data_IF_040121312885
#
_entry.id   IF_040121312885
#
_cell.length_a   1.000
_cell.length_b   1.000
_cell.length_c   1.000
_cell.angle_alpha   90.00
_cell.angle_beta   90.00
_cell.angle_gamma   90.00
#
_symmetry.space_group_name_H-M   'P 1'
#
loop_
_entity.id
_entity.type
_entity.pdbx_description
1 polymer ?
#
# COMPACT_ATOMS: atom_id res chain seq x y z
N UNK A 1 14.75 5.09 26.25
CA UNK A 1 14.96 4.91 25.13
C UNK A 1 14.95 5.57 23.73
N UNK A 2 15.69 5.62 22.90
CA UNK A 2 15.65 7.02 21.21
C UNK A 2 14.44 6.60 20.90
N UNK A 3 13.77 8.28 20.49
CA UNK A 3 12.29 8.23 19.90
C UNK A 3 12.45 6.86 19.02
N UNK A 4 11.09 6.86 18.93
CA UNK A 4 10.99 5.35 17.54
C UNK A 4 11.66 6.67 16.47
N UNK A 5 12.05 6.36 15.30
CA UNK A 5 12.15 6.23 14.62
C UNK A 5 11.61 5.60 12.82
N UNK A 6 11.16 6.48 11.82
CA UNK A 6 11.07 5.54 10.32
C UNK A 6 12.04 4.01 10.22
N UNK A 7 13.33 4.38 10.89
CA UNK A 7 14.37 3.67 10.83
C UNK A 7 14.23 2.37 12.14
N UNK A 8 14.14 2.83 12.72
CA UNK A 8 13.88 1.68 13.74
C UNK A 8 12.61 1.15 14.06
N UNK A 9 11.41 1.65 13.73
CA UNK A 9 10.24 0.92 13.74
C UNK A 9 10.09 -0.36 12.99
N UNK A 10 9.01 -1.52 14.01
CA UNK A 10 8.96 -2.39 13.73
C UNK A 10 7.48 -2.88 12.83
N UNK A 11 7.15 -3.26 11.43
CA UNK A 11 6.04 -3.76 10.69
C UNK A 11 5.04 -4.59 11.59
N UNK A 12 4.10 -4.24 11.97
CA UNK A 12 3.08 -5.21 12.42
C UNK A 12 1.17 -4.77 12.22
N UNK A 13 0.43 -6.11 12.67
CA UNK A 13 -0.49 -6.00 12.63
C UNK A 13 -1.12 -5.25 13.14
N UNK A 14 -2.49 -5.01 12.40
CA UNK A 14 -3.48 -3.84 13.00
C UNK A 14 -3.21 -2.23 13.05
N UNK A 15 -4.58 -1.17 13.59
CA UNK A 15 -3.39 -0.23 13.74
C UNK A 15 -3.30 0.39 15.08
N UNK A 16 -2.67 1.14 14.85
CA UNK A 16 -1.86 1.82 16.32
C UNK A 16 -2.07 3.29 16.13
N UNK A 17 -2.12 3.82 17.48
CA UNK A 17 -2.12 4.86 18.66
C UNK A 17 -1.24 5.57 18.02
N UNK A 18 0.05 5.29 18.21
CA UNK A 18 1.33 5.83 18.15
C UNK A 18 3.08 5.06 17.32
N UNK A 19 3.69 5.27 16.95
CA UNK A 19 4.89 4.72 16.78
C UNK A 19 5.91 3.77 17.63
N UNK A 20 5.46 4.06 18.67
CA UNK A 20 5.81 3.43 19.90
C UNK A 20 5.10 1.64 20.16
N UNK A 21 4.09 1.84 19.82
CA UNK A 21 3.47 0.39 19.60
C UNK A 21 3.16 0.07 18.52
N UNK A 22 4.55 0.00 17.29
CA UNK A 22 4.68 -0.58 16.36
C UNK A 22 3.61 0.15 14.65
N UNK A 23 3.78 -0.04 13.48
CA UNK A 23 3.09 0.41 12.47
C UNK A 23 2.42 -0.77 11.92
N UNK A 24 1.29 -0.05 11.09
CA UNK A 24 1.30 -0.75 9.43
C UNK A 24 2.20 -0.51 8.65
N UNK A 25 2.40 -1.01 7.26
CA UNK A 25 2.99 -0.43 6.32
C UNK A 25 2.25 1.10 6.01
N UNK A 26 1.18 1.45 5.85
CA UNK A 26 0.39 2.76 6.04
C UNK A 26 0.44 4.03 6.69
N UNK A 27 0.78 3.37 8.25
CA UNK A 27 1.17 4.18 9.35
C UNK A 27 2.65 4.04 8.66
N UNK A 28 3.47 3.84 8.58
CA UNK A 28 4.85 4.10 8.36
C UNK A 28 4.84 5.30 7.02
N UNK A 29 4.50 4.59 6.20
CA UNK A 29 4.19 5.67 4.41
C UNK A 29 3.58 6.74 5.15
N UNK A 30 2.23 7.62 5.87
CA UNK A 30 2.64 8.44 6.52
C UNK A 30 3.44 9.24 7.25
N UNK A 31 4.56 8.34 8.38
CA UNK A 31 5.66 9.35 8.78
C UNK A 31 6.39 9.43 7.54
N UNK A 32 6.53 8.68 6.86
CA UNK A 32 7.58 8.87 5.54
C UNK A 32 7.44 10.24 4.63
N UNK A 33 6.19 10.47 4.66
CA UNK A 33 5.36 11.74 3.76
C UNK A 33 5.20 12.99 4.96
N UNK A 34 5.95 12.35 5.95
CA UNK A 34 6.01 13.87 6.83
C UNK A 34 4.33 14.21 7.50
N UNK A 35 3.40 13.17 7.11
CA UNK A 35 1.93 13.37 7.92
C UNK A 35 1.86 13.07 8.86
N UNK A 36 0.48 12.97 9.62
CA UNK A 36 0.34 13.24 10.81
C UNK A 36 -0.07 10.78 10.82
N UNK A 37 0.41 10.66 12.04
CA UNK A 37 0.68 9.27 11.98
C UNK A 37 -1.27 8.48 12.06
N UNK A 38 -1.21 8.05 10.86
CA UNK A 38 -2.49 7.57 10.39
C UNK A 38 -2.27 6.31 8.91
N UNK A 39 -3.30 5.21 8.86
CA UNK A 39 -3.05 3.95 8.09
C UNK A 39 -3.90 4.50 6.83
N UNK A 40 -4.39 5.66 6.68
CA UNK A 40 -4.93 6.33 5.55
C UNK A 40 -4.13 7.95 5.08
N UNK A 41 -2.76 7.60 4.96
CA UNK A 41 -1.97 8.33 4.52
C UNK A 41 -2.89 9.14 3.00
N UNK A 42 -2.38 10.95 2.76
CA UNK A 42 -3.15 11.26 1.75
C UNK A 42 -2.30 11.59 1.03
N UNK A 43 -1.07 11.34 1.19
CA UNK A 43 0.27 11.02 -0.47
C UNK A 43 0.12 9.55 -1.06
N UNK A 44 -0.64 9.07 -0.27
CA UNK A 44 -0.89 7.64 -1.45
C UNK A 44 -2.07 7.44 -1.88
N UNK A 45 -1.81 6.51 -3.06
CA UNK A 45 -3.04 6.32 -3.69
C UNK A 45 -4.04 5.51 -3.31
N UNK A 46 -5.58 5.65 -2.81
CA UNK A 46 -5.89 4.93 -2.24
C UNK A 46 -6.47 3.70 -2.48
N UNK A 47 -6.39 3.20 -3.89
CA UNK A 47 -6.54 1.59 -4.02
C UNK A 47 -4.85 0.67 -3.17
N UNK A 48 -4.18 1.24 -3.71
CA UNK A 48 -2.71 0.91 -2.76
C UNK A 48 -2.96 0.89 -1.40
N UNK A 49 -3.28 2.14 -0.76
CA UNK A 49 -3.32 2.18 0.56
C UNK A 49 -3.89 0.93 1.16
N UNK A 50 -5.11 0.85 0.57
CA UNK A 50 -6.76 -0.11 1.19
C UNK A 50 -5.59 -1.25 0.96
N UNK A 51 -5.56 -1.98 -0.15
CA UNK A 51 -4.85 -2.86 -0.38
C UNK A 51 -3.47 -3.56 0.52
N UNK A 52 -1.99 -3.05 0.63
CA UNK A 52 -1.72 -2.86 1.22
C UNK A 52 -1.99 -2.57 3.09
N UNK A 53 -2.73 -2.17 3.53
CA UNK A 53 -3.37 -2.46 4.87
C UNK A 53 -4.03 -3.61 5.29
N UNK A 54 -4.89 -4.43 4.46
CA UNK A 54 -5.54 -5.31 4.88
C UNK A 54 -4.03 -6.59 4.28
N UNK A 55 -3.36 -6.42 3.25
CA UNK A 55 -2.44 -7.25 2.64
C UNK A 55 -1.14 -7.33 3.93
N UNK A 56 -0.95 -6.15 4.95
CA UNK A 56 0.12 -6.04 6.05
C UNK A 56 -0.87 -7.09 7.10
N UNK A 57 -1.67 -7.21 7.07
CA UNK A 57 -2.62 -7.68 8.34
C UNK A 57 -2.60 -9.39 7.95
N UNK A 58 -2.40 -9.40 7.12
CA UNK A 58 -2.46 -11.04 6.22
C UNK A 58 -1.24 -11.60 6.45
N UNK A 59 -0.39 -11.20 6.51
CA UNK A 59 1.09 -11.57 6.56
C UNK A 59 1.37 -12.17 7.92
N UNK A 60 2.54 -13.08 8.22
CA UNK A 60 3.51 -12.79 9.11
C UNK A 60 4.70 -12.00 9.06
N UNK A 61 5.46 -12.59 10.43
CA UNK A 61 6.42 -11.15 10.48
C UNK A 61 7.61 -11.49 9.37
N UNK A 62 7.65 -12.35 9.00
CA UNK A 62 9.26 -12.38 8.00
C UNK A 62 8.44 -11.75 6.63
N UNK A 63 7.51 -12.20 6.41
CA UNK A 63 7.18 -11.35 4.73
C UNK A 63 6.19 -10.26 4.76
N UNK A 64 5.97 -9.85 6.27
CA UNK A 64 5.72 -8.90 6.49
C UNK A 64 6.93 -7.03 6.34
N UNK A 65 8.06 -8.15 6.51
CA UNK A 65 9.21 -6.98 6.07
C UNK A 65 9.48 -6.74 4.50
N UNK A 66 8.76 -7.67 3.59
CA UNK A 66 9.29 -7.13 2.27
C UNK A 66 8.24 -5.90 2.39
N UNK A 67 7.87 -5.64 2.84
CA UNK A 67 6.34 -4.20 2.73
C UNK A 67 7.27 -3.03 3.15
N UNK A 68 8.77 -3.01 4.04
CA UNK A 68 8.89 -1.51 4.23
C UNK A 68 9.35 -0.72 3.20
N UNK A 69 10.23 -1.21 1.85
CA UNK A 69 10.05 -0.60 0.47
C UNK A 69 8.55 -0.05 -0.18
N UNK A 70 7.76 -0.88 0.50
CA UNK A 70 6.53 -0.24 -0.19
C UNK A 70 5.98 0.75 0.27
N UNK A 71 6.67 1.27 1.58
CA UNK A 71 6.05 2.10 2.32
C UNK A 71 6.61 3.42 2.13
N UNK A 72 8.08 3.35 1.71
CA UNK A 72 8.60 4.59 0.78
C UNK A 72 8.27 4.57 -0.51
N UNK A 73 7.78 3.57 -0.97
CA UNK A 73 7.36 3.92 -2.82
C UNK A 73 6.22 4.40 -2.75
N UNK A 74 5.16 3.64 -1.60
CA UNK A 74 4.55 4.31 -2.19
C UNK A 74 3.74 5.67 -1.98
N UNK A 75 4.84 6.67 -1.34
CA UNK A 75 4.26 7.72 -1.10
C UNK A 75 4.32 8.65 -2.14
N UNK A 76 3.81 9.80 -2.25
CA UNK A 76 3.57 10.27 -3.33
C UNK A 76 2.73 9.87 -4.92
N UNK A 77 2.37 8.58 -4.12
CA UNK A 77 1.13 8.31 -5.23
C UNK A 77 0.09 8.89 -5.50
N UNK A 78 -0.54 9.48 -4.82
CA UNK A 78 -1.81 10.10 -4.71
C UNK A 78 -1.64 10.94 -5.55
N UNK A 79 -3.34 10.06 -6.73
CA UNK A 79 -3.19 10.77 -8.16
C UNK A 79 -4.03 11.78 -8.70
N UNK A 80 -4.10 12.07 -9.78
CA UNK A 80 -5.63 12.60 -10.63
C UNK A 80 -6.78 11.09 -10.43
N UNK A 81 -8.16 11.77 -10.39
CA UNK A 81 -9.51 10.84 -10.61
C UNK A 81 -9.10 9.21 -11.49
N UNK A 82 -8.54 9.99 -12.65
CA UNK A 82 -8.36 8.93 -14.22
C UNK A 82 -7.39 7.86 -13.72
N UNK A 83 -6.46 7.92 -12.91
CA UNK A 83 -4.95 7.27 -12.10
C UNK A 83 -5.60 6.41 -11.15
N UNK A 84 -6.13 7.01 -10.49
CA UNK A 84 -7.06 5.86 -8.95
C UNK A 84 -8.05 5.16 -9.39
N UNK A 85 -8.64 5.63 -11.04
CA UNK A 85 -9.51 4.58 -11.57
C UNK A 85 -8.84 3.66 -12.06
N UNK A 86 -7.62 3.93 -12.24
CA UNK A 86 -6.63 3.06 -13.66
C UNK A 86 -6.56 1.84 -12.28
N UNK A 87 -5.76 2.54 -11.45
CA UNK A 87 -5.40 1.60 -10.33
C UNK A 87 -6.40 0.54 -10.04
N UNK A 88 -7.42 1.15 -8.89
CA UNK A 88 -8.44 0.58 -8.68
C UNK A 88 -9.16 -0.77 -9.86
N UNK A 89 -9.07 -0.25 -11.31
CA UNK A 89 -9.42 -1.26 -11.77
C UNK A 89 -8.34 -2.22 -12.11
N UNK A 90 -7.25 -1.69 -12.29
CA UNK A 90 -6.29 -3.29 -12.35
C UNK A 90 -6.05 -3.70 -10.93
N UNK A 91 -6.52 -3.01 -9.76
CA UNK A 91 -6.47 -4.20 -8.90
C UNK A 91 -7.44 -5.19 -8.86
N UNK A 92 -8.53 -4.72 -9.03
CA UNK A 92 -10.15 -5.90 -9.06
C UNK A 92 -9.54 -6.75 -10.25
N UNK A 93 -9.24 -6.68 -11.58
CA UNK A 93 -8.75 -7.84 -12.14
C UNK A 93 -7.95 -8.68 -12.08
N UNK A 94 -7.04 -8.04 -11.18
CA UNK A 94 -6.00 -8.86 -10.73
C UNK A 94 -6.96 -10.06 -9.67
N UNK A 95 -7.73 -9.33 -8.64
CA UNK A 95 -8.06 -10.06 -7.76
C UNK A 95 -9.42 -10.98 -8.77
N UNK A 96 -10.20 -11.00 -9.20
CA UNK A 96 -10.69 -11.02 -10.80
C UNK A 96 -9.87 -12.67 -10.75
N UNK A 97 -8.49 -12.61 -11.69
CA UNK A 97 -8.17 -13.62 -12.09
C UNK A 97 -7.75 -14.53 -10.83
N UNK A 98 -7.24 -13.99 -9.83
CA UNK A 98 -7.46 -15.01 -8.37
C UNK A 98 -8.97 -15.42 -8.30
N UNK A 99 -9.82 -15.00 -8.17
CA UNK A 99 -10.64 -16.13 -7.74
C UNK A 99 -11.19 -17.32 -8.76
N UNK A 100 -10.89 -16.23 -10.16
CA UNK A 100 -11.50 -17.39 -10.95
C UNK A 100 -10.62 -18.34 -11.00
N UNK A 101 -8.98 -18.46 -10.81
CA UNK A 101 -8.24 -19.58 -10.55
C UNK A 101 -8.67 -20.59 -9.52
N UNK A 102 -8.92 -19.71 -8.12
CA UNK A 102 -9.71 -20.57 -6.96
C UNK A 102 -11.01 -21.62 -7.25
N UNK A 103 -11.93 -20.98 -8.13
CA UNK A 103 -13.36 -21.16 -7.43
C UNK A 103 -13.21 -22.38 -8.84
N UNK A 104 -12.15 -22.27 -9.75
CA UNK A 104 -11.31 -23.61 -11.01
C UNK A 104 -11.17 -24.73 -10.18
N UNK A 105 -10.56 -25.29 -8.74
CA UNK A 105 -9.96 -25.43 -8.18
C UNK A 105 -10.83 -26.23 -7.14
N UNK A 106 -11.59 -25.40 -6.44
CA UNK A 106 -12.69 -25.97 -5.32
C UNK A 106 -14.18 -25.47 -5.55
N UNK A 107 -15.35 -26.49 -4.94
CA UNK A 107 -16.66 -25.85 -4.95
C UNK A 107 -17.17 -25.17 -4.07
N UNK A 108 -16.25 -24.77 -2.74
CA UNK A 108 -16.60 -23.93 -1.74
C UNK A 108 -15.87 -22.62 -2.13
N UNK A 109 -15.12 -22.55 -2.96
CA UNK A 109 -14.48 -21.16 -3.17
C UNK A 109 -15.04 -20.78 -4.42
N UNK A 110 -15.69 -21.49 -5.25
CA UNK A 110 -16.92 -20.95 -5.76
C UNK A 110 -18.31 -20.46 -5.47
N UNK A 111 -18.82 -20.82 -4.40
CA UNK A 111 -19.58 -20.58 -3.20
C UNK A 111 -19.26 -19.05 -2.81
N UNK A 112 -17.92 -19.54 -2.35
CA UNK A 112 -17.49 -18.03 -1.87
C UNK A 112 -17.24 -16.83 -2.64
N UNK A 113 -17.17 -17.10 -4.05
CA UNK A 113 -16.56 -16.26 -5.14
C UNK A 113 -18.02 -15.61 -5.36
N UNK A 114 -19.16 -16.21 -5.58
CA UNK A 114 -20.00 -15.82 -5.48
C UNK A 114 -21.08 -14.79 -5.00
N UNK A 115 -20.60 -14.54 -3.42
CA UNK A 115 -20.57 -14.15 -2.59
C UNK A 115 -19.96 -13.05 -2.52
N UNK A 116 -18.52 -12.20 -2.63
CA UNK A 116 -17.24 -11.25 -2.25
C UNK A 116 -17.65 -10.61 -4.19
N UNK A 117 -18.19 -11.62 -4.89
CA UNK A 117 -18.20 -10.46 -6.13
C UNK A 117 -19.74 -9.85 -6.36
N UNK A 118 -20.70 -9.64 -5.53
CA UNK A 118 -21.42 -9.11 -4.74
C UNK A 118 -21.00 -7.73 -4.16
N UNK A 119 -20.02 -8.00 -3.23
CA UNK A 119 -19.20 -6.64 -2.94
C UNK A 119 -18.17 -6.02 -3.29
N UNK A 120 -17.93 -6.37 -4.80
CA UNK A 120 -16.90 -5.95 -5.67
C UNK A 120 -17.34 -4.52 -5.99
N UNK A 121 -16.78 -3.37 -5.71
CA UNK A 121 -16.75 -2.26 -6.01
C UNK A 121 -15.75 -1.26 -6.19
N UNK A 122 -15.48 -0.87 -7.50
CA UNK A 122 -14.53 0.13 -7.67
C UNK A 122 -14.57 1.09 -6.83
N UNK A 123 -14.58 1.43 -5.67
CA UNK A 123 -14.52 1.86 -4.65
C UNK A 123 -13.27 1.67 -3.86
N UNK A 124 -12.30 2.14 -3.74
CA UNK A 124 -10.80 1.94 -2.71
C UNK A 124 -10.81 1.06 -2.12
N UNK A 125 -12.14 1.42 -0.98
CA UNK A 125 -11.53 0.58 0.49
C UNK A 125 -12.04 -1.21 -0.22
N UNK A 126 -13.49 -0.92 -0.36
CA UNK A 126 -14.18 -2.69 -0.99
C UNK A 126 -12.68 -3.06 -2.09
N UNK A 127 -12.35 -2.71 -2.90
CA UNK A 127 -11.18 -3.40 -3.93
C UNK A 127 -10.04 -3.84 -3.57
N UNK A 128 -9.70 -3.06 -2.73
CA UNK A 128 -8.54 -3.67 -1.85
C UNK A 128 -8.47 -4.79 -0.48
N UNK A 129 -10.12 -4.65 0.14
CA UNK A 129 -10.30 -5.68 0.54
C UNK A 129 -11.14 -6.79 -0.44
N UNK A 130 -11.29 -6.75 -1.02
CA UNK A 130 -12.05 -7.81 -2.52
C UNK A 130 -10.72 -8.65 -2.68
N UNK A 131 -9.55 -8.08 -3.15
CA UNK A 131 -8.32 -8.20 -3.41
C UNK A 131 -8.03 -8.96 -2.23
N UNK A 132 -7.84 -8.43 -1.39
CA UNK A 132 -6.83 -9.37 -0.05
C UNK A 132 -6.81 -10.67 0.15
N UNK A 133 -8.46 -11.16 0.02
CA UNK A 133 -9.61 -12.13 0.13
C UNK A 133 -9.27 -12.77 -1.21
N UNK A 134 -8.92 -12.52 -2.69
CA UNK A 134 -8.66 -13.56 -3.62
C UNK A 134 -7.34 -14.02 -3.58
N UNK A 135 -6.22 -13.82 -2.47
CA UNK A 135 -4.99 -14.39 -1.64
C UNK A 135 -5.51 -15.52 -1.79
N UNK A 136 -6.34 -15.93 -0.49
CA UNK A 136 -6.30 -16.59 -0.14
C UNK A 136 -5.46 -17.31 1.19
N UNK A 137 -4.73 -18.24 0.64
CA UNK A 137 -3.55 -18.92 1.37
C UNK A 137 -2.46 -17.88 0.83
N UNK A 138 -1.93 -17.52 1.73
CA UNK A 138 -0.27 -16.74 1.63
C UNK A 138 0.75 -17.93 1.61
N UNK A 139 1.22 -18.16 0.44
CA UNK A 139 2.37 -18.78 -0.13
C UNK A 139 3.67 -18.00 -0.93
N UNK A 140 4.85 -18.19 -0.94
CA UNK A 140 6.05 -17.70 -1.83
C UNK A 140 5.02 -17.14 -2.88
N UNK A 141 4.57 -18.14 -3.88
CA UNK A 141 4.17 -17.73 -5.39
C UNK A 141 3.07 -16.29 -4.78
N UNK A 142 2.06 -16.75 -3.98
CA UNK A 142 0.69 -15.58 -3.91
C UNK A 142 1.61 -14.53 -3.33
N UNK A 143 2.64 -14.56 -2.57
CA UNK A 143 3.26 -13.24 -1.89
C UNK A 143 3.88 -12.78 -2.99
N UNK A 144 4.70 -13.20 -3.78
CA UNK A 144 5.74 -12.68 -5.04
C UNK A 144 4.61 -12.16 -5.86
N UNK A 145 3.11 -12.62 -6.49
CA UNK A 145 2.28 -12.13 -7.10
C UNK A 145 1.51 -10.60 -6.63
N UNK A 146 1.61 -10.78 -5.27
CA UNK A 146 0.88 -9.23 -4.48
C UNK A 146 2.24 -8.43 -4.33
N UNK A 147 3.24 -8.71 -4.36
CA UNK A 147 4.15 -7.62 -4.38
C UNK A 147 4.02 -7.03 -5.66
N UNK A 148 4.27 -7.88 -6.87
CA UNK A 148 4.29 -7.79 -8.23
C UNK A 148 3.24 -6.66 -8.49
N UNK A 149 1.81 -6.85 -8.50
CA UNK A 149 0.47 -6.10 -7.93
C UNK A 149 0.87 -5.04 -7.57
N UNK A 150 1.49 -4.98 -6.67
CA UNK A 150 2.24 -3.66 -6.16
C UNK A 150 2.44 -2.69 -6.83
N UNK A 151 3.69 -3.04 -7.03
CA UNK A 151 4.47 -2.67 -7.76
C UNK A 151 3.96 -2.03 -9.55
N UNK A 152 3.37 -2.72 -10.05
CA UNK A 152 2.30 -2.49 -11.39
C UNK A 152 1.61 -1.30 -10.38
N UNK A 153 0.62 -1.16 -9.92
CA UNK A 153 -0.55 0.10 -9.31
C UNK A 153 0.86 1.06 -9.11
N UNK A 154 2.36 1.16 -8.50
CA UNK A 154 2.69 2.43 -8.51
C UNK A 154 3.28 2.57 -9.81
N UNK A 155 3.06 1.57 -10.56
CA UNK A 155 3.68 2.28 -11.88
C UNK A 155 2.38 2.94 -12.95
N UNK A 156 1.12 2.44 -12.30
CA UNK A 156 0.40 3.33 -13.12
C UNK A 156 -0.18 5.03 -13.01
N UNK A 157 0.30 5.24 -13.84
CA UNK A 157 0.61 7.19 -13.57
C UNK A 157 1.71 8.08 -13.89
N UNK A 158 1.95 9.19 -13.83
CA UNK A 158 3.60 9.70 -13.85
C UNK A 158 3.63 9.78 -12.86
N UNK A 159 5.03 9.56 -12.48
CA UNK A 159 5.23 9.40 -10.69
C UNK A 159 5.94 10.63 -10.91
N UNK A 160 5.25 11.50 -9.75
CA UNK A 160 5.58 12.70 -9.58
C UNK A 160 6.91 13.08 -9.15
N UNK A 161 8.24 12.35 -9.12
CA UNK A 161 9.13 12.78 -8.58
C UNK A 161 9.66 13.97 -8.86
N UNK A 162 9.44 14.66 -7.84
CA UNK A 162 9.65 16.32 -7.90
C UNK A 162 10.27 15.38 -6.54
N UNK A 163 11.90 15.56 -6.52
CA UNK A 163 12.71 15.51 -5.93
C UNK A 163 12.98 17.11 -5.12
N UNK A 164 12.68 16.81 -3.54
CA UNK A 164 12.65 17.99 -2.95
C UNK A 164 14.37 18.93 -3.12
N UNK A 165 14.29 19.87 -3.87
CA UNK A 165 15.54 20.43 -4.10
C UNK A 165 15.36 21.23 -2.39
N UNK A 166 17.01 20.26 -2.15
CA UNK A 166 17.28 21.10 -0.85
C UNK A 166 18.03 22.27 -1.72
N UNK A 167 17.09 23.21 -1.39
CA UNK A 167 17.68 24.72 -1.71
C UNK A 167 18.85 25.04 -0.65
N UNK A 168 20.13 24.56 -0.90
CA UNK A 168 21.14 25.67 -0.31
C UNK A 168 21.07 26.72 -0.79
N UNK A 169 20.78 27.44 1.15
CA UNK A 169 20.62 28.72 0.78
C UNK A 169 22.35 29.37 0.53
N UNK A 170 22.40 30.32 -0.56
CA UNK A 170 23.56 30.88 -1.03
C UNK A 170 24.06 31.65 -0.11
N UNK A 171 25.66 31.47 0.13
CA UNK A 171 26.10 31.84 1.49
C UNK A 171 25.72 33.97 1.05
N UNK A 172 25.65 34.48 2.19
CA UNK A 172 25.22 36.13 2.38
C UNK A 172 26.42 36.48 1.43
N UNK A 173 26.56 37.46 0.66
CA UNK A 173 27.94 37.85 -0.01
C UNK A 173 28.16 39.29 0.95
N UNK A 174 29.24 39.70 1.57
CA UNK A 174 28.85 40.47 2.50
C UNK A 174 29.28 42.02 1.27
N UNK A 175 28.83 42.93 2.27
CA UNK A 175 29.11 44.17 1.11
C UNK A 175 30.24 44.89 1.24
N UNK A 176 30.93 45.37 0.26
CA UNK A 176 32.23 46.12 0.23
C UNK A 176 32.23 47.38 1.22
N UNK A 177 33.23 48.02 1.74
CA UNK A 177 33.53 49.48 1.79
C UNK A 177 34.09 49.61 0.84
#
# INVERSE_FOLDING_TARGET
MPPVSHQTIKLSRGRHSSPEHGACVMELASMLAGEGFSDHPRSVSRPIASFLRGYNDLLDDVRRADLYRFAAQAVGTAGSPAVEEARAARLLGWADQHWERRSSRSMLDRLRMRRVHKERSIDPEPAGTYAVHAIGKVTDETHAAALALVDELIAIGPHSRERPTLRVADPAVPAAP
#
